data_IF_335125795139
#
_entry.id   IF_335125795139
#
_cell.length_a   1.000
_cell.length_b   1.000
_cell.length_c   1.000
_cell.angle_alpha   90.00
_cell.angle_beta   90.00
_cell.angle_gamma   90.00
#
_symmetry.space_group_name_H-M   'P 1'
#
loop_
_entity.id
_entity.type
_entity.pdbx_description
1 polymer ?
#
# COMPACT_ATOMS: atom_id res chain seq x y z
N UNK A 1 -33.36 -1.82 -2.21
CA UNK A 1 -32.89 -3.05 -1.08
C UNK A 1 -31.76 -3.52 -2.13
N UNK A 2 -31.24 -3.94 -3.50
CA UNK A 2 -30.34 -4.85 -4.15
C UNK A 2 -29.10 -4.54 -4.07
N UNK A 3 -29.11 -2.95 -4.19
CA UNK A 3 -27.77 -2.38 -4.62
C UNK A 3 -26.54 -1.98 -3.23
N UNK A 4 -27.34 -2.18 -2.23
CA UNK A 4 -26.60 -1.66 -1.33
C UNK A 4 -25.77 -2.97 -0.71
N UNK A 5 -26.04 -4.48 -1.25
CA UNK A 5 -25.16 -5.57 -0.99
C UNK A 5 -23.78 -5.70 -1.45
N UNK A 6 -24.24 -4.96 -3.14
CA UNK A 6 -22.74 -4.87 -3.86
C UNK A 6 -21.79 -3.53 -3.36
N UNK A 7 -22.53 -2.59 -2.81
CA UNK A 7 -21.35 -1.06 -2.60
C UNK A 7 -20.98 -1.25 -0.87
N UNK A 8 -21.56 -2.61 -0.14
CA UNK A 8 -20.84 -2.24 1.19
C UNK A 8 -19.53 -3.24 0.78
N UNK A 9 -19.33 -4.38 0.28
CA UNK A 9 -18.15 -5.09 0.08
C UNK A 9 -17.60 -3.91 -1.09
N UNK A 10 -17.42 -3.84 -1.89
CA UNK A 10 -16.69 -3.13 -2.81
C UNK A 10 -16.61 -1.62 -1.77
N UNK A 11 -17.05 -0.64 -1.40
CA UNK A 11 -16.44 0.11 -0.58
C UNK A 11 -15.86 -0.26 0.53
N UNK A 12 -15.71 -1.12 1.54
CA UNK A 12 -15.01 -1.70 2.40
C UNK A 12 -13.69 -2.09 1.54
N UNK A 13 -13.82 -2.80 0.56
CA UNK A 13 -12.31 -3.40 0.03
C UNK A 13 -11.53 -2.51 -0.93
N UNK A 14 -11.97 -1.00 -1.21
CA UNK A 14 -11.93 0.05 -1.45
C UNK A 14 -11.19 0.99 -0.91
N UNK A 15 -11.60 0.96 0.55
CA UNK A 15 -11.24 1.98 1.88
C UNK A 15 -9.87 1.27 1.96
N UNK A 16 -10.14 -0.22 2.06
CA UNK A 16 -8.44 -0.52 2.28
C UNK A 16 -7.43 -1.07 1.38
N UNK A 17 -7.88 -0.51 0.29
CA UNK A 17 -6.89 -0.13 -0.57
C UNK A 17 -6.17 1.46 -0.69
N UNK A 18 -7.15 1.78 -0.56
CA UNK A 18 -6.36 3.56 -0.01
C UNK A 18 -6.27 3.31 1.25
N UNK A 19 -6.28 3.12 2.11
CA UNK A 19 -5.36 2.96 3.52
C UNK A 19 -4.19 2.11 3.36
N UNK A 20 -3.74 1.32 2.53
CA UNK A 20 -2.67 0.71 2.14
C UNK A 20 -1.60 1.40 1.06
N UNK A 21 -1.98 2.44 0.50
CA UNK A 21 -1.72 2.56 -1.09
C UNK A 21 -1.24 2.08 -1.79
N UNK A 22 -2.12 0.90 -1.98
CA UNK A 22 -2.52 -0.11 -3.00
C UNK A 22 -3.05 0.04 -4.26
N UNK A 23 -3.49 -0.93 -5.13
CA UNK A 23 -4.31 -0.28 -6.55
C UNK A 23 -5.08 -1.85 -6.42
N UNK A 24 -5.96 -2.30 -7.09
CA UNK A 24 -6.53 -3.53 -7.23
C UNK A 24 -5.66 -4.72 -8.03
N UNK A 25 -4.88 -4.10 -8.79
CA UNK A 25 -3.90 -4.78 -9.66
C UNK A 25 -2.75 -5.23 -8.46
N UNK A 26 -2.22 -4.49 -7.81
CA UNK A 26 -1.31 -4.83 -6.95
C UNK A 26 -1.38 -5.86 -5.88
N UNK A 27 -2.23 -5.33 -5.35
CA UNK A 27 -3.46 -6.48 -4.56
C UNK A 27 -3.33 -8.10 -5.22
N UNK A 28 -4.12 -8.52 -6.30
CA UNK A 28 -4.15 -9.48 -7.17
C UNK A 28 -2.97 -10.26 -7.34
N UNK A 29 -2.41 -9.14 -8.15
CA UNK A 29 -0.64 -9.91 -8.70
C UNK A 29 0.07 -9.99 -7.43
N UNK A 30 -0.28 -9.28 -6.30
CA UNK A 30 0.40 -10.06 -4.80
C UNK A 30 1.99 -9.24 -5.10
N UNK A 31 1.89 -7.84 -6.13
CA UNK A 31 3.08 -7.18 -6.10
C UNK A 31 3.99 -6.84 -5.04
N UNK A 32 4.48 -7.46 -4.25
CA UNK A 32 4.93 -7.81 -2.91
C UNK A 32 6.55 -8.33 -3.12
N UNK A 33 7.59 -7.80 -3.26
CA UNK A 33 8.60 -8.18 -3.17
C UNK A 33 9.13 -9.03 -2.24
N UNK A 34 9.61 -10.22 -2.28
CA UNK A 34 9.99 -11.61 -1.67
C UNK A 34 10.35 -11.29 -0.58
N UNK A 35 10.13 -11.26 0.66
CA UNK A 35 10.95 -11.45 1.75
C UNK A 35 11.67 -13.09 1.66
N UNK A 36 12.25 -13.25 0.99
CA UNK A 36 13.15 -14.70 1.09
C UNK A 36 14.37 -14.57 2.10
N UNK A 37 14.32 -15.22 3.52
CA UNK A 37 15.55 -15.67 4.02
C UNK A 37 15.81 -17.16 3.70
N UNK A 38 17.20 -16.73 3.17
CA UNK A 38 18.26 -18.08 3.22
C UNK A 38 18.88 -18.53 4.78
N UNK A 39 17.77 -19.30 5.20
CA UNK A 39 18.36 -20.49 5.86
C UNK A 39 17.08 -21.37 6.17
N UNK A 40 16.72 -22.45 6.27
CA UNK A 40 17.30 -23.90 7.11
C UNK A 40 15.24 -23.63 8.22
N UNK A 41 14.55 -24.45 7.90
CA UNK A 41 13.69 -24.65 8.92
C UNK A 41 12.74 -23.57 9.63
N UNK A 42 12.32 -22.68 9.28
CA UNK A 42 11.27 -21.75 9.85
C UNK A 42 10.41 -21.43 9.01
N UNK A 43 8.98 -21.94 8.53
CA UNK A 43 7.86 -22.01 7.72
C UNK A 43 7.36 -20.05 8.10
N UNK A 44 8.04 -19.31 7.93
CA UNK A 44 8.19 -18.07 7.89
C UNK A 44 7.74 -17.65 6.88
N UNK A 45 6.02 -17.47 6.80
CA UNK A 45 5.32 -16.64 5.71
C UNK A 45 5.85 -15.52 4.88
N UNK A 46 6.58 -15.85 3.68
CA UNK A 46 6.97 -14.66 3.04
C UNK A 46 6.04 -13.73 2.84
N UNK A 47 6.69 -12.50 3.98
CA UNK A 47 5.67 -11.67 4.23
C UNK A 47 5.44 -10.93 2.92
N UNK A 48 4.73 -10.34 2.30
CA UNK A 48 4.11 -9.55 0.99
C UNK A 48 4.25 -8.43 1.85
N UNK A 49 5.30 -7.83 1.19
CA UNK A 49 5.46 -6.24 1.62
C UNK A 49 5.01 -5.27 0.83
N UNK A 50 4.90 -3.95 1.37
CA UNK A 50 4.49 -2.82 0.59
C UNK A 50 4.99 -1.92 0.64
N UNK A 51 5.57 -0.93 -0.72
CA UNK A 51 6.93 -0.46 -0.52
C UNK A 51 6.25 0.93 -0.75
N UNK A 52 5.02 1.12 -1.62
CA UNK A 52 4.20 2.30 -1.12
C UNK A 52 3.28 2.97 -0.32
N UNK A 53 2.73 1.92 0.98
CA UNK A 53 2.66 2.11 1.88
C UNK A 53 3.38 2.82 2.75
N UNK A 54 3.09 4.27 3.27
CA UNK A 54 3.90 5.25 3.67
C UNK A 54 2.91 5.69 4.79
N UNK A 55 1.98 5.15 5.44
CA UNK A 55 1.57 4.90 6.75
C UNK A 55 -0.46 5.85 6.20
N UNK A 56 -1.17 5.29 6.81
CA UNK A 56 -3.26 5.18 6.44
C UNK A 56 -2.96 6.89 6.50
N UNK A 57 -2.61 7.64 7.01
CA UNK A 57 -2.87 9.31 6.94
C UNK A 57 -2.21 9.95 5.20
N UNK A 58 -0.86 9.39 5.48
CA UNK A 58 -0.46 10.16 4.11
C UNK A 58 -1.06 9.46 2.98
N UNK A 59 -1.20 8.23 2.86
CA UNK A 59 -1.87 7.46 1.56
C UNK A 59 -2.80 7.94 0.97
N UNK A 60 -3.80 8.23 2.46
CA UNK A 60 -5.36 9.16 2.55
C UNK A 60 -4.83 10.41 1.46
N UNK A 61 -4.01 10.83 2.17
CA UNK A 61 -3.86 12.29 1.49
C UNK A 61 -3.12 12.25 -0.12
N UNK A 62 -2.85 11.32 -0.74
CA UNK A 62 -2.48 11.06 -2.06
C UNK A 62 -3.60 10.93 -2.77
N UNK A 63 -4.11 10.65 -2.45
CA UNK A 63 -5.68 10.37 -3.20
C UNK A 63 -6.62 11.63 -3.09
N UNK A 64 -7.02 11.53 -1.73
CA UNK A 64 -8.24 12.74 -1.49
C UNK A 64 -7.47 14.30 -1.39
N UNK A 65 -6.50 14.80 -1.56
CA UNK A 65 -5.54 15.95 -0.86
C UNK A 65 -5.45 15.96 -0.03
N UNK A 66 -4.50 17.58 0.58
CA UNK A 66 -4.26 17.72 1.94
C UNK A 66 -5.10 18.61 2.20
N UNK A 67 -5.78 18.51 3.41
CA UNK A 67 -6.62 19.60 3.93
C UNK A 67 -8.14 18.86 5.01
N UNK A 68 -8.70 19.61 5.14
CA UNK A 68 -9.95 19.00 5.94
C UNK A 68 -10.64 17.81 5.68
N UNK A 69 -11.14 17.09 6.75
CA UNK A 69 -11.66 15.69 6.01
C UNK A 69 -12.90 16.03 5.42
N UNK A 70 -13.81 17.44 5.17
CA UNK A 70 -15.01 18.07 5.09
C UNK A 70 -14.75 18.22 3.06
N UNK A 71 -13.60 18.60 3.04
CA UNK A 71 -12.94 18.82 1.74
C UNK A 71 -13.11 17.51 1.27
N UNK A 72 -12.73 16.80 1.82
CA UNK A 72 -12.21 14.97 1.08
C UNK A 72 -13.51 14.34 0.80
N UNK A 73 -14.18 14.49 1.33
CA UNK A 73 -15.58 14.23 1.18
C UNK A 73 -16.58 14.99 -0.07
N UNK A 74 -16.11 16.11 -0.42
CA UNK A 74 -16.74 17.03 -1.72
C UNK A 74 -15.68 15.80 -2.85
N UNK A 75 -16.55 16.50 -4.10
CA UNK A 75 -16.03 15.96 -5.28
C UNK A 75 -15.01 16.75 -6.03
N UNK A 76 -13.85 17.59 -5.15
CA UNK A 76 -13.66 18.51 -5.75
C UNK A 76 -11.78 18.39 -5.27
N UNK A 77 -11.12 18.50 -5.77
CA UNK A 77 -9.72 18.21 -5.37
C UNK A 77 -8.56 18.03 -6.80
N UNK A 78 -7.75 18.04 -6.47
CA UNK A 78 -6.32 16.95 -7.19
C UNK A 78 -5.66 15.97 -6.73
N UNK A 79 -5.35 15.02 -6.91
CA UNK A 79 -4.81 13.54 -6.02
C UNK A 79 -3.04 14.75 -6.24
N UNK A 80 -2.42 13.87 -4.79
CA UNK A 80 -1.03 14.54 -5.06
C UNK A 80 -0.39 13.67 -6.17
N UNK A 81 1.05 14.27 -6.65
CA UNK A 81 2.51 13.79 -7.50
C UNK A 81 1.69 13.68 -8.81
N UNK A 82 2.71 13.48 -9.97
CA UNK A 82 2.42 13.32 -11.16
C UNK A 82 1.91 12.51 -11.78
N UNK A 83 1.63 11.35 -11.21
CA UNK A 83 0.88 9.85 -11.83
C UNK A 83 2.33 9.34 -11.98
N UNK A 84 3.59 9.42 -12.04
CA UNK A 84 4.53 9.01 -12.78
C UNK A 84 5.78 8.19 -11.60
N UNK A 85 5.77 9.06 -10.92
CA UNK A 85 6.48 8.72 -9.86
C UNK A 85 5.75 8.89 -8.72
N UNK A 86 5.52 7.92 -7.31
CA UNK A 86 5.35 7.28 -5.96
C UNK A 86 6.54 7.05 -4.84
N UNK A 87 6.01 8.02 -3.76
CA UNK A 87 6.88 8.46 -2.56
C UNK A 87 7.18 6.70 -2.08
N UNK A 88 8.26 6.26 -1.85
CA UNK A 88 8.38 4.95 -0.85
C UNK A 88 8.76 4.77 0.24
N UNK A 89 8.33 4.20 1.43
CA UNK A 89 8.57 3.80 2.42
C UNK A 89 10.18 3.39 2.68
N UNK A 90 10.84 4.71 2.68
CA UNK A 90 12.49 4.15 2.84
C UNK A 90 13.10 3.43 3.53
N UNK A 91 12.38 3.47 5.22
CA UNK A 91 12.68 2.29 6.69
C UNK A 91 12.43 1.09 5.75
N UNK A 92 11.23 0.59 5.38
CA UNK A 92 10.63 -0.53 4.75
C UNK A 92 11.50 -1.26 3.38
N UNK A 93 12.10 0.19 2.70
CA UNK A 93 13.01 -0.31 1.97
C UNK A 93 14.44 -0.88 2.00
N UNK A 94 14.70 0.09 2.89
CA UNK A 94 16.03 -0.23 3.52
C UNK A 94 16.52 -1.11 4.27
N UNK A 95 15.31 -1.69 4.97
CA UNK A 95 15.02 -3.40 5.67
C UNK A 95 14.66 -4.45 4.47
N UNK A 96 15.07 -4.13 2.89
CA UNK A 96 14.99 -5.46 2.18
C UNK A 96 16.57 -4.96 1.64
N UNK A 97 17.01 -4.10 1.46
CA UNK A 97 18.76 -4.18 1.07
C UNK A 97 19.48 -4.52 2.02
N UNK A 98 19.16 -4.28 3.54
CA UNK A 98 20.39 -5.52 4.61
C UNK A 98 20.22 -6.74 5.05
N UNK A 99 19.49 -7.21 4.29
CA UNK A 99 19.43 -8.92 4.02
C UNK A 99 20.13 -9.30 3.18
N UNK A 100 20.22 -8.65 2.04
CA UNK A 100 20.98 -9.22 0.83
C UNK A 100 22.66 -8.85 1.43
N UNK A 101 23.17 -7.85 1.93
CA UNK A 101 24.35 -8.11 2.22
C UNK A 101 24.99 -8.78 3.09
N UNK A 102 24.54 -9.38 3.96
CA UNK A 102 24.89 -10.46 5.24
C UNK A 102 24.74 -11.88 4.91
N UNK A 103 24.72 -12.04 3.56
CA UNK A 103 24.15 -13.48 3.03
C UNK A 103 25.94 -13.56 1.67
N UNK A 104 26.61 -12.43 1.56
CA UNK A 104 27.83 -12.67 1.18
C UNK A 104 29.50 -12.55 1.80
N UNK A 105 29.17 -13.13 3.22
CA UNK A 105 30.76 -13.95 3.90
C UNK A 105 30.48 -15.05 4.38
#
# INVERSE_FOLDING_TARGET
MVQWIFLVPFTIFHTRQLCKNRSTIEYYEKANYRMGGGSSRDIMRSKYFNPWDIGTRKNIDQVLGKGSLWRKLMPVGKPLGDGSSFPINSYAYDTLGADDALEEF
#
